data_IF_829524534118
#
_entry.id   IF_829524534118
#
_cell.length_a   1.000
_cell.length_b   1.000
_cell.length_c   1.000
_cell.angle_alpha   90.00
_cell.angle_beta   90.00
_cell.angle_gamma   90.00
#
_symmetry.space_group_name_H-M   'P 1'
#
loop_
_entity.id
_entity.type
_entity.pdbx_description
1 polymer ?
#
# COMPACT_ATOMS: atom_id res chain seq x y z
N UNK A 1 -53.23 6.04 -17.33
CA UNK A 1 -52.39 6.68 -16.95
C UNK A 1 -50.99 5.87 -17.56
N UNK A 2 -49.69 6.32 -18.86
CA UNK A 2 -49.06 6.30 -18.83
C UNK A 2 -47.62 6.47 -18.64
N UNK A 3 -46.85 5.84 -17.33
CA UNK A 3 -45.78 6.00 -16.41
C UNK A 3 -44.54 5.84 -17.38
N UNK A 4 -44.23 7.11 -18.09
CA UNK A 4 -42.87 6.90 -18.98
C UNK A 4 -42.02 6.79 -17.98
N UNK A 5 -40.98 5.78 -17.91
CA UNK A 5 -39.85 5.51 -17.09
C UNK A 5 -38.35 6.34 -17.62
N UNK A 6 -38.68 7.19 -17.69
CA UNK A 6 -37.36 8.53 -18.10
C UNK A 6 -35.84 7.22 -18.15
N UNK A 7 -35.40 6.59 -18.49
CA UNK A 7 -34.10 5.76 -17.81
C UNK A 7 -33.06 6.45 -18.22
N UNK A 8 -32.66 6.84 -17.14
CA UNK A 8 -31.60 7.66 -16.98
C UNK A 8 -30.12 6.82 -17.54
N UNK A 9 -29.93 6.47 -18.61
CA UNK A 9 -28.57 6.27 -19.08
C UNK A 9 -27.61 6.91 -18.72
N UNK A 10 -26.51 6.04 -18.03
CA UNK A 10 -25.96 6.22 -16.66
C UNK A 10 -24.53 6.65 -17.73
N UNK A 11 -24.53 8.17 -17.49
CA UNK A 11 -23.23 9.04 -17.94
C UNK A 11 -21.82 8.20 -17.35
N UNK A 12 -21.79 7.38 -16.59
CA UNK A 12 -20.66 6.49 -16.26
C UNK A 12 -20.42 5.53 -17.26
N UNK A 13 -21.59 4.97 -17.64
CA UNK A 13 -21.14 3.61 -18.31
C UNK A 13 -20.86 4.13 -19.65
N UNK A 14 -20.93 5.32 -20.60
CA UNK A 14 -20.88 5.98 -22.12
C UNK A 14 -19.60 5.96 -21.80
N UNK A 15 -19.18 6.41 -20.77
CA UNK A 15 -17.74 6.94 -20.20
C UNK A 15 -16.74 5.97 -20.18
N UNK A 16 -16.94 4.48 -19.12
CA UNK A 16 -16.20 3.58 -19.27
C UNK A 16 -15.96 3.03 -20.48
N UNK A 17 -17.03 3.25 -21.49
CA UNK A 17 -17.23 2.29 -22.83
C UNK A 17 -16.51 3.09 -23.92
N UNK A 18 -16.01 4.50 -23.84
CA UNK A 18 -15.22 5.34 -24.47
C UNK A 18 -13.79 5.60 -23.93
N UNK A 19 -13.50 5.05 -22.48
CA UNK A 19 -12.32 4.68 -22.34
C UNK A 19 -11.81 3.19 -22.69
N UNK A 20 -12.68 2.11 -22.29
CA UNK A 20 -12.37 0.89 -22.81
C UNK A 20 -11.81 0.89 -24.41
N UNK A 21 -12.59 1.79 -25.15
CA UNK A 21 -11.73 2.17 -26.46
C UNK A 21 -10.77 2.45 -26.98
N UNK A 22 -10.62 3.73 -26.01
CA UNK A 22 -8.98 4.06 -26.58
C UNK A 22 -8.12 3.25 -26.26
N UNK A 23 -8.08 2.37 -24.80
CA UNK A 23 -7.00 1.69 -24.21
C UNK A 23 -6.85 0.62 -25.20
N UNK A 24 -8.32 0.07 -25.95
CA UNK A 24 -7.92 -1.03 -27.01
C UNK A 24 -7.52 -0.36 -28.10
N UNK A 25 -7.78 0.84 -28.32
CA UNK A 25 -7.01 1.74 -29.91
C UNK A 25 -5.05 1.63 -29.42
N UNK A 26 -5.02 1.73 -28.40
CA UNK A 26 -3.75 2.64 -27.54
C UNK A 26 -2.83 1.13 -27.65
N UNK A 27 -3.04 -0.01 -27.16
CA UNK A 27 -2.73 -1.63 -27.42
C UNK A 27 -2.38 -1.90 -28.04
N UNK A 28 -3.83 -2.04 -29.23
CA UNK A 28 -3.79 -2.37 -30.70
C UNK A 28 -2.65 -1.54 -31.55
N UNK A 29 -2.40 -0.31 -31.59
CA UNK A 29 -1.33 0.85 -32.09
C UNK A 29 0.57 -0.05 -31.21
N UNK A 30 0.71 0.08 -29.90
CA UNK A 30 1.67 -0.75 -29.29
C UNK A 30 2.21 -2.04 -30.01
N UNK A 31 0.72 -2.81 -29.88
CA UNK A 31 1.28 -4.40 -30.43
C UNK A 31 1.75 -3.76 -31.52
N UNK A 32 1.20 -3.18 -32.99
CA UNK A 32 1.60 -2.71 -34.22
C UNK A 32 2.89 -2.49 -34.27
N UNK A 33 3.44 -1.57 -33.26
CA UNK A 33 4.82 -0.57 -33.20
C UNK A 33 5.58 -1.81 -32.95
N UNK A 34 5.51 -2.60 -32.18
CA UNK A 34 5.91 -4.44 -31.38
C UNK A 34 6.56 -4.92 -32.44
N UNK A 35 5.44 -5.40 -33.48
CA UNK A 35 5.29 -6.25 -35.10
C UNK A 35 6.44 -5.40 -35.91
N UNK A 36 6.14 -4.42 -36.31
CA UNK A 36 7.21 -3.49 -37.46
C UNK A 36 8.68 -3.13 -36.39
N UNK A 37 8.45 -3.27 -35.25
CA UNK A 37 9.88 -3.14 -34.71
C UNK A 37 10.28 -4.29 -34.37
N UNK A 38 9.97 -5.87 -34.51
CA UNK A 38 10.22 -7.01 -34.53
C UNK A 38 10.31 -7.24 -36.07
N UNK A 39 10.12 -7.31 -36.79
CA UNK A 39 9.82 -7.35 -38.29
C UNK A 39 11.30 -6.74 -39.06
N UNK A 40 11.36 -5.33 -38.21
CA UNK A 40 12.63 -3.93 -39.12
C UNK A 40 13.75 -5.16 -38.52
N UNK A 41 13.84 -5.39 -37.09
CA UNK A 41 15.16 -5.75 -36.47
C UNK A 41 15.24 -7.41 -37.35
N UNK A 42 14.38 -8.04 -37.82
CA UNK A 42 14.83 -9.29 -37.95
C UNK A 42 14.98 -9.00 -39.81
N UNK A 43 14.60 -7.67 -40.65
CA UNK A 43 15.27 -7.67 -42.02
C UNK A 43 16.89 -6.88 -41.75
N UNK A 44 17.09 -6.62 -40.48
CA UNK A 44 18.35 -6.01 -40.08
C UNK A 44 18.90 -7.35 -39.25
N UNK A 45 18.68 -7.83 -38.84
CA UNK A 45 19.96 -9.04 -38.48
C UNK A 45 19.87 -10.35 -39.44
N UNK A 46 19.26 -10.21 -40.37
CA UNK A 46 18.91 -11.39 -41.03
C UNK A 46 20.24 -11.77 -42.03
N UNK A 47 21.19 -10.71 -42.29
CA UNK A 47 21.97 -10.51 -43.08
C UNK A 47 23.17 -10.09 -42.66
N UNK A 48 23.58 -10.13 -40.80
CA UNK A 48 24.45 -10.60 -39.90
C UNK A 48 25.37 -11.39 -40.11
N UNK A 49 26.61 -11.14 -40.61
CA UNK A 49 27.99 -12.14 -40.41
C UNK A 49 28.33 -11.97 -39.04
N UNK A 50 28.93 -13.50 -38.47
CA UNK A 50 29.29 -13.73 -36.99
C UNK A 50 30.06 -12.43 -36.27
N UNK A 51 30.25 -11.70 -37.25
CA UNK A 51 31.64 -10.71 -36.78
C UNK A 51 30.66 -9.88 -36.20
N UNK A 52 29.77 -9.05 -36.82
CA UNK A 52 28.51 -7.93 -36.32
C UNK A 52 27.90 -8.73 -35.13
N UNK A 53 27.75 -9.76 -34.97
CA UNK A 53 27.04 -10.27 -33.75
C UNK A 53 28.21 -10.45 -32.38
N UNK A 54 29.33 -10.07 -32.33
CA UNK A 54 30.37 -10.60 -31.62
C UNK A 54 30.50 -8.85 -31.44
N UNK A 55 30.02 -7.93 -32.54
CA UNK A 55 30.81 -6.60 -32.11
C UNK A 55 29.39 -5.74 -31.25
N UNK A 56 27.91 -6.46 -31.81
CA UNK A 56 26.52 -5.83 -30.96
C UNK A 56 26.83 -6.50 -29.46
N UNK A 57 27.03 -7.59 -29.36
CA UNK A 57 27.78 -8.30 -27.86
C UNK A 57 28.76 -7.39 -27.12
N UNK A 58 29.38 -7.47 -28.07
CA UNK A 58 30.87 -6.58 -27.20
C UNK A 58 30.40 -4.55 -26.71
N UNK A 59 29.81 -4.65 -27.96
CA UNK A 59 29.15 -2.90 -27.36
C UNK A 59 28.44 -3.01 -26.58
N UNK A 60 26.76 -4.07 -26.81
CA UNK A 60 25.74 -3.86 -25.50
C UNK A 60 26.65 -4.70 -24.19
N UNK A 61 27.75 -5.51 -24.05
CA UNK A 61 27.93 -5.22 -22.50
C UNK A 61 29.16 -4.08 -22.18
N UNK A 62 30.25 -3.24 -23.34
CA UNK A 62 30.41 -2.22 -22.71
C UNK A 62 29.42 -0.97 -22.47
N UNK A 63 28.05 -1.08 -22.73
CA UNK A 63 27.13 -0.05 -22.52
C UNK A 63 26.64 -0.20 -20.91
N UNK A 64 26.37 -1.45 -21.01
CA UNK A 64 25.89 -2.09 -20.01
C UNK A 64 26.49 -2.28 -18.74
N UNK A 65 27.75 -2.38 -18.52
CA UNK A 65 28.93 -2.32 -17.33
C UNK A 65 29.36 -0.74 -17.85
N UNK A 66 29.36 0.04 -18.31
CA UNK A 66 29.53 1.61 -18.47
C UNK A 66 28.11 2.26 -17.60
N UNK A 67 27.30 2.12 -18.21
CA UNK A 67 25.82 2.47 -17.17
C UNK A 67 26.35 1.97 -15.96
N UNK A 68 26.16 0.68 -15.45
CA UNK A 68 26.27 -0.11 -14.32
C UNK A 68 27.57 0.58 -13.34
N UNK A 69 28.61 1.00 -14.38
CA UNK A 69 29.54 1.68 -13.66
C UNK A 69 29.45 2.97 -13.16
N UNK A 70 29.01 3.89 -14.22
CA UNK A 70 27.80 5.20 -13.95
C UNK A 70 27.55 5.33 -12.74
N UNK A 71 26.44 4.35 -12.14
CA UNK A 71 25.69 4.18 -11.32
C UNK A 71 25.95 4.43 -10.52
N UNK A 72 26.95 3.05 -10.18
CA UNK A 72 27.57 3.04 -8.80
C UNK A 72 28.55 4.08 -8.49
N UNK A 73 29.37 4.68 -9.36
CA UNK A 73 30.42 6.06 -9.28
C UNK A 73 29.40 7.38 -8.43
N UNK A 74 28.25 7.41 -9.38
CA UNK A 74 27.31 8.51 -8.73
C UNK A 74 26.36 8.19 -7.61
N UNK A 75 26.60 7.04 -7.57
CA UNK A 75 25.99 6.81 -6.06
C UNK A 75 27.21 6.68 -4.89
N UNK A 76 28.31 6.58 -4.93
CA UNK A 76 28.85 6.91 -4.26
C UNK A 76 29.65 8.40 -4.05
N UNK A 77 29.66 8.56 -5.39
CA UNK A 77 30.17 10.16 -5.68
C UNK A 77 29.08 10.92 -5.20
N UNK A 78 27.89 11.06 -4.67
CA UNK A 78 27.42 11.52 -4.55
C UNK A 78 26.78 11.41 -2.92
N UNK A 79 27.88 12.19 -2.72
CA UNK A 79 28.12 12.48 -1.02
C UNK A 79 27.33 14.00 -1.06
N UNK A 80 26.25 14.12 -1.14
CA UNK A 80 25.19 14.88 -1.39
C UNK A 80 23.95 14.39 -1.21
N UNK A 81 24.09 14.32 0.29
CA UNK A 81 22.80 14.30 1.26
C UNK A 81 21.39 13.94 0.16
N UNK A 82 20.81 12.96 -0.66
CA UNK A 82 19.27 12.77 -0.45
C UNK A 82 19.19 12.94 0.65
N UNK A 83 18.87 14.06 1.02
CA UNK A 83 18.04 14.74 1.81
C UNK A 83 16.73 14.07 1.64
N UNK A 84 16.49 12.48 1.90
CA UNK A 84 14.95 12.43 2.16
C UNK A 84 14.12 13.63 2.35
N UNK A 85 13.79 14.26 1.53
CA UNK A 85 12.40 15.65 1.82
C UNK A 85 11.49 14.83 2.18
N UNK A 86 11.73 14.97 3.33
CA UNK A 86 10.46 14.56 4.46
C UNK A 86 9.52 15.67 4.41
N UNK A 87 8.64 15.23 3.25
CA UNK A 87 7.29 15.99 3.03
C UNK A 87 6.73 16.54 4.14
N UNK A 88 6.67 17.58 4.81
CA UNK A 88 5.73 17.70 5.96
C UNK A 88 4.66 17.58 5.61
N UNK A 89 4.11 16.31 6.39
CA UNK A 89 2.71 15.78 6.40
C UNK A 89 2.10 16.78 6.98
N UNK A 90 1.51 18.19 6.35
CA UNK A 90 0.53 19.31 6.72
C UNK A 90 -1.04 18.69 6.72
N UNK A 91 -1.20 18.22 8.10
CA UNK A 91 -2.25 18.03 8.85
C UNK A 91 -3.14 18.89 8.68
N UNK A 92 -4.55 18.64 7.97
CA UNK A 92 -5.15 19.93 7.46
C UNK A 92 -5.95 20.30 8.88
N UNK A 93 -5.94 21.66 9.21
CA UNK A 93 -6.65 22.26 10.39
C UNK A 93 -7.60 22.15 10.73
N UNK A 94 -8.28 21.09 10.72
CA UNK A 94 -9.91 20.81 10.63
C UNK A 94 -10.06 19.14 11.45
N UNK A 95 -9.33 18.35 11.42
CA UNK A 95 -9.19 17.46 12.64
C UNK A 95 -9.61 17.77 13.65
N UNK A 96 -10.70 17.73 14.15
CA UNK A 96 -10.92 17.21 15.71
C UNK A 96 -9.60 16.82 16.63
N UNK A 97 -9.17 17.62 17.81
CA UNK A 97 -7.99 17.55 18.49
C UNK A 97 -8.30 15.98 19.36
N UNK A 98 -7.60 15.05 18.31
CA UNK A 98 -7.12 13.51 18.89
C UNK A 98 -6.20 13.99 19.68
N UNK A 99 -6.85 13.92 21.21
CA UNK A 99 -5.42 13.89 21.92
C UNK A 99 -4.78 12.71 22.15
N UNK A 100 -4.11 12.53 21.53
CA UNK A 100 -2.67 11.73 21.18
C UNK A 100 -1.79 12.47 21.46
N UNK A 101 -1.64 12.39 22.76
CA UNK A 101 -0.12 12.52 23.22
C UNK A 101 0.85 11.76 22.70
N UNK A 102 1.93 11.80 21.98
CA UNK A 102 2.78 10.61 21.57
C UNK A 102 2.73 9.71 22.26
N UNK A 103 2.40 8.47 22.33
CA UNK A 103 2.95 7.46 23.87
C UNK A 103 4.21 7.25 23.56
N UNK A 104 5.13 7.67 24.68
CA UNK A 104 6.08 7.14 24.79
C UNK A 104 6.16 5.95 25.11
N UNK A 105 6.26 5.38 24.53
CA UNK A 105 6.64 4.11 24.06
C UNK A 105 7.75 3.24 24.63
N UNK A 106 8.36 3.95 26.16
CA UNK A 106 8.66 3.72 27.20
C UNK A 106 8.42 3.18 28.43
N UNK A 107 7.60 3.55 28.59
CA UNK A 107 7.13 2.98 30.01
C UNK A 107 6.57 1.44 30.27
N UNK A 108 7.30 0.88 30.81
CA UNK A 108 7.59 -0.48 31.21
C UNK A 108 6.05 -0.45 31.87
N UNK A 109 5.33 -1.00 31.26
CA UNK A 109 3.74 -1.55 31.44
C UNK A 109 3.86 -1.44 33.29
N UNK A 110 3.14 -0.50 33.95
CA UNK A 110 3.06 -0.53 35.47
C UNK A 110 2.23 -1.71 35.34
N UNK A 111 2.55 -2.53 37.03
CA UNK A 111 1.38 -3.81 37.30
C UNK A 111 -0.12 -3.05 37.47
N UNK A 112 -0.41 -1.64 37.78
CA UNK A 112 -1.16 -1.27 38.38
C UNK A 112 -2.07 -0.45 37.03
N UNK A 113 -1.55 -0.52 35.89
CA UNK A 113 -2.15 -0.40 34.87
C UNK A 113 -2.53 -1.83 34.14
N UNK A 114 -1.90 -2.65 34.56
CA UNK A 114 -2.05 -3.87 33.53
C UNK A 114 -3.10 -4.64 34.31
N UNK A 115 -3.32 -4.03 36.21
CA UNK A 115 -4.64 -4.33 36.87
C UNK A 115 -5.92 -3.91 36.23
N UNK A 116 -6.09 -2.30 35.53
CA UNK A 116 -7.04 -2.24 35.21
C UNK A 116 -7.62 -2.58 33.99
N UNK A 117 -6.97 -3.09 33.08
CA UNK A 117 -6.94 -3.42 31.78
C UNK A 117 -7.74 -5.38 32.29
N UNK A 118 -6.81 -5.81 33.10
CA UNK A 118 -7.70 -7.04 33.36
C UNK A 118 -9.51 -6.99 34.07
N UNK A 119 -9.25 -6.21 34.96
CA UNK A 119 -10.71 -5.95 35.97
C UNK A 119 -11.71 -5.26 34.37
N UNK A 120 -11.27 -4.49 33.29
CA UNK A 120 -12.56 -3.93 32.41
C UNK A 120 -12.27 -5.34 31.43
N UNK A 121 -11.56 -6.53 31.58
CA UNK A 121 -11.89 -7.14 30.91
C UNK A 121 -13.17 -8.67 31.17
N UNK A 122 -12.80 -8.60 32.92
CA UNK A 122 -13.70 -9.10 33.84
C UNK A 122 -15.12 -8.25 33.73
N UNK A 123 -15.03 -6.65 33.47
CA UNK A 123 -16.17 -6.32 33.22
C UNK A 123 -16.83 -6.66 31.80
N UNK A 124 -16.00 -6.51 30.94
CA UNK A 124 -16.82 -7.03 29.62
C UNK A 124 -17.37 -8.70 29.78
N UNK A 125 -16.56 -9.70 30.28
CA UNK A 125 -17.08 -10.80 30.53
C UNK A 125 -18.67 -10.90 31.30
N UNK A 126 -18.69 -10.02 32.29
CA UNK A 126 -19.90 -10.14 33.21
C UNK A 126 -20.70 -8.99 32.45
N UNK A 127 -20.81 -8.42 31.51
CA UNK A 127 -21.65 -8.12 31.01
C UNK A 127 -22.42 -8.99 29.91
N UNK A 128 -21.13 -9.83 29.12
CA UNK A 128 -21.66 -10.46 28.36
C UNK A 128 -22.56 -11.99 28.87
N UNK A 129 -22.26 -11.98 29.95
CA UNK A 129 -22.64 -12.97 31.23
C UNK A 129 -24.96 -12.76 31.34
N UNK A 130 -24.56 -11.29 31.90
CA UNK A 130 -26.61 -10.97 32.00
C UNK A 130 -27.02 -10.82 31.12
N UNK A 131 -28.58 -10.91 31.31
CA UNK A 131 -28.79 -10.54 30.03
C UNK A 131 -29.72 -9.52 29.83
N UNK A 132 -29.58 -8.99 30.65
CA UNK A 132 -29.58 -7.10 30.74
C UNK A 132 -28.36 -6.58 30.73
N UNK A 133 -26.86 -6.91 30.90
CA UNK A 133 -25.85 -6.52 30.49
C UNK A 133 -25.33 -7.13 28.60
N UNK A 134 -25.93 -7.57 28.16
CA UNK A 134 -25.55 -8.02 26.60
C UNK A 134 -26.20 -6.81 25.89
N UNK A 135 -26.87 -6.27 25.91
CA UNK A 135 -26.77 -5.34 24.92
C UNK A 135 -26.02 -3.77 25.35
N UNK A 136 -25.44 -3.74 26.28
CA UNK A 136 -24.22 -2.82 26.55
C UNK A 136 -23.16 -3.23 26.06
N UNK A 137 -22.86 -5.30 26.19
CA UNK A 137 -22.09 -5.60 25.78
C UNK A 137 -21.88 -5.23 24.15
N UNK A 138 -22.76 -5.79 23.32
CA UNK A 138 -22.80 -5.63 21.90
C UNK A 138 -22.79 -4.07 21.66
N UNK A 139 -23.36 -3.47 22.48
CA UNK A 139 -23.23 -1.47 21.97
C UNK A 139 -21.88 -1.00 21.67
N UNK A 140 -21.03 -1.74 22.87
CA UNK A 140 -19.78 -1.37 23.11
C UNK A 140 -18.51 -1.87 21.69
N UNK A 141 -19.16 -3.33 21.79
CA UNK A 141 -18.09 -4.20 20.50
C UNK A 141 -18.11 -3.66 19.15
N UNK A 142 -19.33 -2.95 18.65
CA UNK A 142 -20.29 -2.57 17.48
C UNK A 142 -19.57 -1.65 17.72
N UNK A 143 -19.05 -0.54 18.83
CA UNK A 143 -18.53 0.95 18.32
C UNK A 143 -17.41 1.03 18.39
N UNK A 144 -16.29 -0.35 19.01
CA UNK A 144 -15.23 -0.47 18.80
C UNK A 144 -15.22 -1.87 18.29
N UNK A 145 -14.84 -2.22 16.60
CA UNK A 145 -14.59 -3.55 16.41
C UNK A 145 -12.51 -3.35 16.90
N UNK A 146 -12.75 -4.69 17.20
CA UNK A 146 -11.75 -5.13 17.55
C UNK A 146 -10.92 -4.90 19.26
N UNK A 147 -11.81 -4.16 19.97
CA UNK A 147 -11.27 -4.06 21.37
C UNK A 147 -11.11 -4.89 22.24
N UNK A 148 -11.33 -6.52 21.75
CA UNK A 148 -11.47 -7.46 22.83
C UNK A 148 -10.05 -8.01 22.06
N UNK A 149 -9.70 -7.74 21.10
CA UNK A 149 -8.14 -8.29 20.39
C UNK A 149 -7.26 -7.78 21.26
N UNK A 150 -7.25 -6.57 21.11
CA UNK A 150 -6.43 -5.36 21.40
C UNK A 150 -5.90 -5.66 22.70
N UNK A 151 -6.94 -6.18 23.47
CA UNK A 151 -6.83 -6.35 25.24
C UNK A 151 -5.80 -7.95 25.38
N UNK A 152 -6.09 -8.66 24.32
CA UNK A 152 -5.96 -10.08 24.35
C UNK A 152 -4.21 -9.85 23.98
N UNK A 153 -3.82 -8.84 23.17
CA UNK A 153 -2.20 -8.32 22.45
C UNK A 153 -1.59 -8.12 24.37
N UNK A 154 -2.01 -7.36 24.64
CA UNK A 154 -1.39 -6.62 25.63
C UNK A 154 -1.52 -7.39 26.79
N UNK A 155 -2.13 -7.80 26.73
CA UNK A 155 -2.09 -9.55 27.51
C UNK A 155 -0.94 -10.24 27.56
N UNK A 156 -0.93 -10.76 26.26
CA UNK A 156 0.27 -11.82 25.76
C UNK A 156 1.52 -11.24 26.20
N UNK A 157 1.32 -9.88 25.47
CA UNK A 157 3.05 -8.84 25.80
C UNK A 157 3.17 -8.95 27.16
N UNK A 158 2.16 -8.59 27.93
CA UNK A 158 2.87 -8.67 29.35
C UNK A 158 3.38 -9.87 29.60
N UNK A 159 3.05 -10.84 29.77
CA UNK A 159 3.46 -12.01 30.35
C UNK A 159 3.99 -12.47 29.48
N UNK A 160 4.80 -12.14 28.24
CA UNK A 160 5.80 -12.73 27.62
C UNK A 160 6.66 -11.92 27.73
N UNK A 161 7.46 -10.81 28.07
CA UNK A 161 8.05 -9.45 28.54
C UNK A 161 8.32 -9.00 29.86
N UNK A 162 7.23 -9.35 30.87
CA UNK A 162 7.45 -8.58 32.23
C UNK A 162 7.35 -9.93 33.49
N UNK A 163 6.76 -11.01 32.81
CA UNK A 163 6.60 -12.51 33.85
C UNK A 163 7.69 -13.12 33.84
N UNK A 164 8.47 -12.96 33.25
CA UNK A 164 9.95 -14.12 33.01
C UNK A 164 11.23 -13.34 33.83
#
# INVERSE_FOLDING_TARGET
MKFTFKRKIKKSDVLETAKNNLWQKFDQANLRLQYKCANWLERKTAHFTRLNWIVILLCFTVFTTGCSIYLIVNSFSGNKNRNITVTPITKPTNLVPTKEKPLELNTIISETEFEKITSFRRYMDSLGRSPTGKKTHDSIVLNRPGLLDSLTIIENYYYSHLKN
#
